data_IF_570087546391
#
_entry.id   IF_570087546391
#
_cell.length_a   1.000
_cell.length_b   1.000
_cell.length_c   1.000
_cell.angle_alpha   90.00
_cell.angle_beta   90.00
_cell.angle_gamma   90.00
#
_symmetry.space_group_name_H-M   'P 1'
#
loop_
_entity.id
_entity.type
_entity.pdbx_description
1 polymer ?
#
# COMPACT_ATOMS: atom_id res chain seq x y z
N UNK A 1 34.79 -15.13 17.99
CA UNK A 1 34.68 -16.30 18.36
C UNK A 1 33.96 -17.15 19.94
N UNK A 2 34.29 -16.21 21.02
CA UNK A 2 33.83 -16.28 22.26
C UNK A 2 32.27 -15.99 22.65
N UNK A 3 31.46 -15.96 21.15
CA UNK A 3 29.90 -15.48 21.40
C UNK A 3 29.15 -16.90 21.07
N UNK A 4 29.79 -17.70 20.53
CA UNK A 4 29.04 -18.71 19.69
C UNK A 4 28.85 -20.22 20.64
N UNK A 5 27.98 -20.61 21.03
CA UNK A 5 27.85 -21.39 21.70
C UNK A 5 27.06 -23.26 21.17
N UNK A 6 27.34 -24.21 21.22
CA UNK A 6 27.09 -24.78 20.35
C UNK A 6 26.01 -25.42 21.42
N UNK A 7 24.98 -26.45 20.73
CA UNK A 7 23.97 -26.62 21.36
C UNK A 7 23.58 -27.74 20.17
N UNK A 8 23.27 -29.15 21.57
CA UNK A 8 23.08 -30.74 21.04
C UNK A 8 21.19 -30.28 20.55
N UNK A 9 21.18 -30.53 18.83
CA UNK A 9 19.79 -30.85 18.74
C UNK A 9 19.35 -29.48 17.96
N UNK A 10 18.20 -29.54 17.67
CA UNK A 10 17.52 -28.41 16.83
C UNK A 10 16.57 -27.63 17.99
N UNK A 11 17.45 -26.19 18.00
CA UNK A 11 16.88 -25.31 18.29
C UNK A 11 15.71 -24.13 17.98
N UNK A 12 14.43 -24.51 18.60
CA UNK A 12 12.90 -23.71 18.36
C UNK A 12 13.49 -21.95 18.21
N UNK A 13 13.86 -21.71 17.50
CA UNK A 13 14.30 -20.60 17.35
C UNK A 13 13.34 -18.83 17.58
N UNK A 14 12.06 -19.92 17.37
CA UNK A 14 10.48 -18.47 17.75
C UNK A 14 10.65 -18.49 19.58
N UNK A 15 11.36 -19.66 20.12
CA UNK A 15 11.34 -19.14 21.42
C UNK A 15 11.98 -18.35 22.55
N UNK A 16 12.62 -17.97 21.11
CA UNK A 16 13.58 -16.51 21.40
C UNK A 16 12.51 -15.37 21.95
N UNK A 17 11.24 -15.58 21.19
CA UNK A 17 10.35 -14.34 21.62
C UNK A 17 10.22 -14.49 22.94
N UNK A 18 9.89 -15.99 23.75
CA UNK A 18 9.97 -15.38 25.34
C UNK A 18 11.18 -15.13 26.01
N UNK A 19 12.43 -14.89 25.24
CA UNK A 19 13.28 -14.03 26.09
C UNK A 19 13.21 -12.46 25.81
N UNK A 20 13.05 -11.78 24.62
CA UNK A 20 12.15 -10.85 24.71
C UNK A 20 11.13 -10.13 25.40
N UNK A 21 10.21 -11.18 25.96
CA UNK A 21 8.97 -10.79 26.47
C UNK A 21 9.39 -10.37 28.07
N UNK A 22 10.88 -10.82 28.62
CA UNK A 22 11.67 -10.86 29.97
C UNK A 22 11.54 -8.96 30.13
N UNK A 23 10.99 -8.71 31.14
CA UNK A 23 10.65 -7.56 31.51
C UNK A 23 12.45 -6.78 32.46
N UNK A 24 13.05 -6.39 31.11
CA UNK A 24 14.47 -6.36 31.00
C UNK A 24 13.99 -4.53 30.38
N UNK A 25 13.81 -3.92 30.75
CA UNK A 25 13.76 -2.58 29.95
C UNK A 25 15.01 -1.77 29.70
N UNK A 26 16.24 -1.95 30.39
CA UNK A 26 17.68 -1.84 30.30
C UNK A 26 18.02 -2.51 29.19
N UNK A 27 17.16 -3.93 28.27
CA UNK A 27 17.75 -4.60 27.32
C UNK A 27 17.36 -4.71 25.71
N UNK A 28 16.13 -3.31 26.00
CA UNK A 28 15.42 -3.16 24.92
C UNK A 28 15.72 -1.82 24.49
N UNK A 29 16.21 -1.53 23.17
CA UNK A 29 15.47 -0.30 22.75
C UNK A 29 14.45 0.83 23.08
N UNK A 30 14.63 1.88 22.97
CA UNK A 30 13.55 2.78 23.40
C UNK A 30 12.46 2.29 22.49
N UNK A 31 11.41 2.18 22.58
CA UNK A 31 10.13 2.38 22.24
C UNK A 31 9.82 3.61 20.59
N UNK A 32 9.75 3.28 19.22
CA UNK A 32 9.81 4.37 18.41
C UNK A 32 7.97 4.82 18.53
N UNK A 33 8.19 5.84 17.81
CA UNK A 33 7.08 6.76 18.05
C UNK A 33 6.72 7.21 16.83
N UNK A 34 5.66 6.92 16.21
CA UNK A 34 5.67 7.55 14.76
C UNK A 34 5.53 8.77 14.74
N UNK A 35 5.64 10.17 14.24
CA UNK A 35 5.51 11.37 13.81
C UNK A 35 4.58 11.64 12.93
N UNK A 36 3.42 12.66 13.45
CA UNK A 36 2.28 12.93 12.37
C UNK A 36 3.38 13.96 11.21
N UNK A 37 2.37 13.51 10.40
CA UNK A 37 3.48 14.19 8.78
C UNK A 37 2.79 15.60 9.01
N UNK A 38 4.38 16.71 8.93
CA UNK A 38 3.70 18.09 8.93
C UNK A 38 2.40 18.66 8.39
N UNK A 39 2.38 18.38 6.95
CA UNK A 39 1.56 18.61 6.38
C UNK A 39 -0.29 18.04 6.74
N UNK A 40 -0.13 17.74 7.31
CA UNK A 40 -1.20 16.72 7.71
C UNK A 40 -1.57 17.13 9.72
N UNK A 41 -0.88 17.80 10.13
CA UNK A 41 -0.99 18.43 10.98
C UNK A 41 -2.21 19.24 11.53
N UNK A 42 -3.08 19.64 10.06
CA UNK A 42 -3.99 20.15 10.22
C UNK A 42 -4.90 19.83 10.61
N UNK A 43 -6.14 20.89 11.22
CA UNK A 43 -7.44 19.83 11.57
C UNK A 43 -8.38 20.44 10.17
N UNK A 44 -8.49 20.83 9.47
CA UNK A 44 -9.08 20.78 8.06
C UNK A 44 -8.86 19.24 7.62
N UNK A 45 -10.12 18.96 7.09
CA UNK A 45 -10.21 17.57 6.10
C UNK A 45 -9.28 17.39 5.22
N UNK A 46 -8.53 15.75 5.62
CA UNK A 46 -7.56 15.66 4.30
C UNK A 46 -7.30 15.79 3.11
N UNK A 47 -8.96 15.46 2.46
CA UNK A 47 -9.32 15.79 0.94
C UNK A 47 -9.08 17.53 0.83
N UNK A 48 -9.07 18.65 1.61
CA UNK A 48 -9.01 19.79 1.42
C UNK A 48 -7.38 20.33 1.49
N UNK A 49 -6.88 19.66 2.67
CA UNK A 49 -5.43 19.24 2.66
C UNK A 49 -4.82 19.00 1.07
N UNK A 50 -5.10 17.81 0.85
CA UNK A 50 -4.39 17.04 -0.66
C UNK A 50 -4.78 18.06 -1.91
N UNK A 51 -6.11 18.61 -1.77
CA UNK A 51 -6.53 19.34 -2.46
C UNK A 51 -5.66 20.65 -2.83
N UNK A 52 -5.24 21.42 -1.96
CA UNK A 52 -4.62 22.35 -1.62
C UNK A 52 -3.23 22.31 -1.26
N UNK A 53 -2.33 21.84 -1.51
CA UNK A 53 -1.39 21.24 -1.05
C UNK A 53 -0.37 20.57 -2.21
N UNK A 54 -1.32 19.94 -2.54
CA UNK A 54 -0.87 18.61 -3.97
C UNK A 54 -0.62 17.64 -3.47
N UNK A 55 0.25 16.74 -4.21
CA UNK A 55 0.23 15.49 -3.84
C UNK A 55 1.52 15.16 -2.45
N UNK A 56 0.99 14.18 -1.61
CA UNK A 56 1.55 14.16 0.15
C UNK A 56 2.36 12.58 0.33
N UNK A 57 3.84 12.82 0.39
CA UNK A 57 4.24 11.32 0.37
C UNK A 57 4.88 11.20 1.84
N UNK A 58 4.43 9.53 2.04
CA UNK A 58 4.32 9.41 3.16
C UNK A 58 5.98 8.49 3.68
N UNK A 59 6.67 8.69 5.06
CA UNK A 59 7.36 6.99 4.86
C UNK A 59 7.15 6.76 6.27
N UNK A 60 6.73 5.47 6.01
CA UNK A 60 6.00 4.69 7.65
C UNK A 60 7.90 3.90 7.91
N UNK A 61 8.62 3.55 8.86
CA UNK A 61 7.70 3.74 10.08
C UNK A 61 7.86 5.27 11.34
N UNK A 62 8.29 6.22 10.14
CA UNK A 62 8.70 7.37 10.72
C UNK A 62 7.62 8.50 10.69
N UNK A 63 6.63 8.13 9.76
CA UNK A 63 5.36 9.39 10.04
C UNK A 63 3.94 8.28 9.71
N UNK A 64 3.31 8.67 11.07
CA UNK A 64 2.29 7.72 11.84
C UNK A 64 1.11 7.16 10.36
N UNK A 65 1.04 6.13 10.58
CA UNK A 65 -0.11 5.30 9.55
C UNK A 65 -1.52 5.81 9.71
N UNK A 66 -1.68 5.80 11.46
CA UNK A 66 -3.60 6.33 12.24
C UNK A 66 -3.66 7.81 11.75
N UNK A 67 -2.47 8.94 11.78
CA UNK A 67 -2.89 10.18 11.52
C UNK A 67 -2.67 10.82 9.86
N UNK A 68 -2.78 9.81 8.82
CA UNK A 68 -2.34 9.57 7.60
C UNK A 68 -3.43 8.68 6.94
N UNK A 69 -2.96 7.34 6.81
CA UNK A 69 -3.67 6.30 6.02
C UNK A 69 -5.01 5.88 7.05
N UNK A 70 -4.94 5.69 8.28
CA UNK A 70 -6.34 5.35 8.94
C UNK A 70 -7.16 7.20 9.12
N UNK A 71 -6.77 7.83 8.93
CA UNK A 71 -7.36 9.27 9.36
C UNK A 71 -7.99 9.33 7.61
N UNK A 72 -7.45 9.20 6.72
CA UNK A 72 -8.08 9.23 5.01
C UNK A 72 -9.21 8.53 4.71
N UNK A 73 -9.03 7.14 5.15
CA UNK A 73 -10.16 6.31 5.47
C UNK A 73 -10.96 6.94 6.60
N UNK A 74 -10.95 7.00 7.32
CA UNK A 74 -11.83 7.48 8.65
C UNK A 74 -12.89 8.92 8.35
N UNK A 75 -12.28 9.67 7.27
CA UNK A 75 -12.81 10.71 6.80
C UNK A 75 -13.67 10.57 5.91
N UNK A 76 -12.86 9.85 4.57
CA UNK A 76 -13.51 8.91 3.88
C UNK A 76 -15.25 8.31 4.23
N UNK A 77 -15.52 7.48 5.52
CA UNK A 77 -16.18 6.77 5.58
C UNK A 77 -17.25 7.72 6.09
N UNK A 78 -17.04 8.80 6.77
CA UNK A 78 -18.16 9.63 7.55
C UNK A 78 -18.47 11.27 6.49
N UNK A 79 -17.61 11.38 5.24
CA UNK A 79 -17.80 12.65 4.51
C UNK A 79 -19.30 12.47 3.58
N UNK A 80 -19.75 13.15 4.00
CA UNK A 80 -21.43 13.05 3.15
C UNK A 80 -21.13 13.09 1.70
N UNK A 81 -20.48 13.84 0.87
CA UNK A 81 -19.57 14.18 -0.05
C UNK A 81 -19.03 12.80 -0.66
N UNK A 82 -18.57 11.92 0.23
CA UNK A 82 -17.46 10.77 -0.41
C UNK A 82 -19.33 10.12 -1.00
N UNK A 83 -18.89 9.39 -2.24
CA UNK A 83 -19.96 8.35 -3.19
C UNK A 83 -19.30 7.18 -3.18
N UNK A 84 -17.93 7.00 -3.51
CA UNK A 84 -17.35 5.21 -3.58
C UNK A 84 -15.84 5.20 -2.54
N UNK A 85 -15.77 4.31 -2.60
CA UNK A 85 -14.54 3.59 -1.81
C UNK A 85 -13.94 2.59 -2.33
N UNK A 86 -13.00 2.31 -2.76
CA UNK A 86 -12.30 1.26 -3.59
C UNK A 86 -11.04 0.82 -3.22
N UNK A 87 -10.83 -0.08 -2.49
CA UNK A 87 -9.24 -0.43 -2.22
C UNK A 87 -8.92 -2.27 -2.07
N UNK A 88 -7.60 -2.03 -2.30
CA UNK A 88 -7.09 -3.84 -2.12
C UNK A 88 -7.00 -3.96 -0.98
N UNK A 89 -6.95 -5.14 -0.14
CA UNK A 89 -6.91 -5.69 1.12
C UNK A 89 -5.73 -7.13 1.29
N UNK A 90 -4.54 -6.86 1.26
CA UNK A 90 -4.23 -8.52 1.16
C UNK A 90 -3.57 -9.19 2.44
N UNK A 91 -3.49 -8.67 3.74
CA UNK A 91 -3.56 -8.66 5.13
C UNK A 91 -3.88 -7.68 6.27
N UNK A 92 -5.19 -8.55 6.60
CA UNK A 92 -5.29 -7.42 8.01
C UNK A 92 -5.62 -7.71 9.04
N UNK A 93 -5.58 -7.66 10.41
CA UNK A 93 -5.94 -8.56 11.36
C UNK A 93 -7.89 -8.15 11.59
N UNK A 94 -8.24 -8.85 12.21
CA UNK A 94 -9.67 -8.92 12.75
C UNK A 94 -10.11 -8.06 13.29
N UNK A 95 -9.83 -6.96 14.17
CA UNK A 95 -9.87 -5.99 14.49
C UNK A 95 -9.18 -4.70 14.33
N UNK A 96 -9.12 -5.13 13.12
CA UNK A 96 -8.40 -3.54 12.26
C UNK A 96 -9.17 -2.66 12.02
N UNK A 97 -9.07 -1.33 12.40
CA UNK A 97 -10.20 -0.05 12.46
C UNK A 97 -10.54 -0.20 10.89
N UNK A 98 -9.42 -0.50 9.95
CA UNK A 98 -9.92 -0.20 8.42
C UNK A 98 -11.02 -1.10 8.01
N UNK A 99 -11.23 -2.03 8.59
CA UNK A 99 -12.85 -2.95 8.23
C UNK A 99 -13.35 -1.87 8.88
N UNK A 100 -12.89 -1.63 9.92
CA UNK A 100 -14.46 -1.13 10.61
C UNK A 100 -15.12 0.62 9.75
N UNK A 101 -13.78 0.75 9.69
CA UNK A 101 -14.55 2.38 8.81
C UNK A 101 -15.01 1.88 7.42
N UNK A 102 -14.56 1.28 6.46
CA UNK A 102 -14.98 0.05 5.26
C UNK A 102 -16.26 -0.16 5.85
N UNK A 103 -16.81 -0.87 6.59
CA UNK A 103 -18.34 -0.97 6.99
C UNK A 103 -19.13 -0.03 7.47
N UNK A 104 -18.58 1.38 8.56
CA UNK A 104 -19.22 2.39 8.32
C UNK A 104 -19.56 3.52 7.12
N UNK A 105 -18.41 2.87 6.10
CA UNK A 105 -18.60 3.75 4.69
C UNK A 105 -19.63 2.97 4.09
N UNK A 106 -20.35 1.81 4.50
CA UNK A 106 -20.88 0.81 3.29
C UNK A 106 -22.62 1.35 4.59
N UNK A 107 -22.66 1.35 5.70
CA UNK A 107 -23.42 1.89 6.34
C UNK A 107 -24.02 3.58 6.05
N UNK A 108 -22.93 4.29 5.56
CA UNK A 108 -23.32 5.84 5.69
C UNK A 108 -23.86 5.73 3.99
N UNK A 109 -24.37 4.99 3.23
CA UNK A 109 -24.82 4.63 1.88
C UNK A 109 -23.42 5.00 1.16
N UNK A 110 -22.37 4.96 0.97
CA UNK A 110 -21.28 4.63 0.50
C UNK A 110 -21.31 3.48 -0.66
N UNK A 111 -20.88 3.31 -1.84
CA UNK A 111 -20.29 2.42 -3.03
C UNK A 111 -19.08 1.86 -2.45
N UNK A 112 -19.06 0.97 -1.50
CA UNK A 112 -17.55 0.42 -0.84
C UNK A 112 -17.22 -0.90 -2.12
N UNK A 113 -15.93 -1.42 -2.46
CA UNK A 113 -15.74 -2.41 -3.26
C UNK A 113 -14.58 -2.53 -2.51
N UNK A 114 -13.95 -3.98 -2.14
CA UNK A 114 -12.55 -4.32 -1.97
C UNK A 114 -12.10 -5.88 -2.62
N UNK A 115 -11.17 -5.36 -2.87
CA UNK A 115 -10.09 -6.53 -3.79
C UNK A 115 -9.48 -7.42 -2.35
N UNK A 116 -9.46 -8.43 -2.30
CA UNK A 116 -8.84 -9.39 -1.40
C UNK A 116 -8.23 -10.28 -1.95
N UNK A 117 -6.87 -10.23 -1.14
CA UNK A 117 -5.93 -11.30 -1.71
C UNK A 117 -5.81 -12.76 -0.89
N UNK A 118 -6.25 -14.04 -0.84
CA UNK A 118 -6.76 -14.84 -0.57
C UNK A 118 -5.73 -15.64 -0.43
N UNK A 119 -4.59 -16.05 -0.90
CA UNK A 119 -3.70 -16.11 -1.17
C UNK A 119 -1.86 -15.63 -0.01
N UNK A 120 -2.79 -15.36 0.83
CA UNK A 120 -1.67 -15.17 2.09
C UNK A 120 -1.28 -16.22 2.92
N UNK A 121 -0.33 -16.73 2.61
CA UNK A 121 -0.20 -18.18 3.67
C UNK A 121 0.55 -17.07 5.14
N UNK A 122 -0.62 -18.70 5.81
CA UNK A 122 -0.57 -18.52 7.46
C UNK A 122 -1.82 -17.70 7.84
N UNK A 123 -2.29 -16.83 7.06
CA UNK A 123 -4.26 -16.48 7.31
C UNK A 123 -5.13 -16.51 6.43
N UNK A 124 -5.33 -17.76 6.12
CA UNK A 124 -6.36 -18.00 5.19
C UNK A 124 -7.77 -17.88 6.08
N UNK A 125 -7.76 -18.30 7.32
CA UNK A 125 -9.07 -18.63 8.13
C UNK A 125 -9.77 -17.05 8.56
N UNK A 126 -8.56 -16.21 9.28
CA UNK A 126 -8.85 -14.69 9.49
C UNK A 126 -9.36 -13.80 8.06
N UNK A 127 -8.72 -14.38 6.96
CA UNK A 127 -9.40 -13.34 5.86
C UNK A 127 -10.44 -13.85 5.23
N UNK A 128 -10.81 -14.93 5.88
CA UNK A 128 -12.50 -15.55 5.25
C UNK A 128 -13.77 -14.75 6.11
N UNK A 129 -12.89 -14.82 7.73
CA UNK A 129 -13.56 -14.21 8.40
C UNK A 129 -13.92 -12.40 8.55
N UNK A 130 -13.29 -12.22 8.01
CA UNK A 130 -13.29 -10.84 7.71
C UNK A 130 -13.87 -10.44 6.51
N UNK A 131 -13.34 -11.19 5.54
CA UNK A 131 -14.05 -11.05 3.97
C UNK A 131 -15.78 -11.28 4.03
N UNK A 132 -16.19 -11.72 4.95
CA UNK A 132 -17.58 -12.46 5.46
C UNK A 132 -18.09 -11.02 5.98
N UNK A 133 -17.58 -10.40 7.16
CA UNK A 133 -17.85 -9.48 7.66
C UNK A 133 -18.03 -8.45 6.48
N UNK A 134 -17.39 -8.37 5.65
CA UNK A 134 -17.27 -6.56 4.72
C UNK A 134 -18.84 -7.24 3.81
N UNK A 135 -18.89 -8.46 3.71
CA UNK A 135 -19.90 -8.88 2.61
C UNK A 135 -21.35 -8.80 3.54
N UNK A 136 -21.48 -9.17 4.48
CA UNK A 136 -22.77 -8.64 5.19
C UNK A 136 -23.06 -7.21 5.69
N UNK A 137 -22.55 -6.46 5.45
CA UNK A 137 -22.52 -4.99 5.45
C UNK A 137 -22.74 -4.37 3.84
N UNK A 138 -22.72 -5.46 3.28
CA UNK A 138 -23.21 -5.03 1.91
C UNK A 138 -22.14 -4.44 0.80
N UNK A 139 -20.87 -4.45 1.56
CA UNK A 139 -19.45 -4.60 0.51
C UNK A 139 -19.46 -5.22 -0.31
N UNK A 140 -18.72 -4.82 -1.66
CA UNK A 140 -18.45 -5.86 -2.78
C UNK A 140 -17.32 -6.42 -2.16
N UNK A 141 -17.27 -7.61 -2.42
CA UNK A 141 -15.55 -8.18 -2.13
C UNK A 141 -15.09 -8.86 -3.24
N UNK A 142 -14.40 -9.05 -4.14
CA UNK A 142 -13.89 -9.90 -5.37
C UNK A 142 -12.47 -10.40 -4.43
N UNK A 143 -12.05 -10.88 -5.78
CA UNK A 143 -10.25 -11.65 -5.22
C UNK A 143 -9.50 -11.72 -6.08
N UNK A 144 -9.61 -10.61 -7.14
CA UNK A 144 -8.91 -10.47 -8.25
C UNK A 144 -8.89 -11.08 -9.45
N UNK A 145 -7.68 -11.04 -9.45
CA UNK A 145 -8.27 -11.46 -11.49
C UNK A 145 -6.68 -12.90 -11.23
N UNK A 146 -8.08 -14.05 -11.94
CA UNK A 146 -7.67 -15.15 -12.13
C UNK A 146 -6.11 -15.56 -12.52
N UNK A 147 -5.00 -16.05 -11.67
CA UNK A 147 -4.00 -16.48 -12.16
C UNK A 147 -2.91 -15.42 -12.41
N UNK A 148 -3.44 -14.22 -11.49
CA UNK A 148 -2.26 -13.49 -11.23
C UNK A 148 -2.57 -12.54 -9.66
N UNK A 149 -1.58 -12.23 -8.85
CA UNK A 149 -1.97 -12.21 -7.56
C UNK A 149 -1.43 -10.08 -7.45
N UNK A 150 -3.10 -10.32 -6.16
CA UNK A 150 -3.10 -8.76 -6.32
C UNK A 150 -2.07 -8.42 -5.04
N UNK A 151 -1.10 -7.70 -5.39
CA UNK A 151 -0.06 -7.32 -4.73
C UNK A 151 -0.12 -5.44 -4.33
N UNK A 152 -0.73 -5.51 -5.28
CA UNK A 152 -0.97 -3.94 -5.06
C UNK A 152 -1.41 -3.33 -3.93
N UNK A 153 -1.42 -2.09 -3.24
CA UNK A 153 -1.46 -1.49 -2.07
C UNK A 153 -2.50 -0.48 -2.63
N UNK A 154 -3.45 0.09 -3.19
CA UNK A 154 -4.38 1.18 -3.45
C UNK A 154 -5.74 1.36 -2.59
N UNK A 155 -5.83 3.02 -2.43
CA UNK A 155 -7.28 3.21 -1.83
C UNK A 155 -7.72 4.41 -3.22
N UNK A 156 -9.27 4.23 -2.98
CA UNK A 156 -9.54 5.19 -4.09
C UNK A 156 -10.66 5.64 -3.77
N UNK A 157 -10.49 6.84 -3.39
CA UNK A 157 -12.26 7.64 -2.93
C UNK A 157 -12.70 8.65 -3.88
N UNK A 158 -14.03 8.36 -4.60
CA UNK A 158 -14.74 9.15 -5.64
C UNK A 158 -15.74 10.36 -4.75
N UNK A 159 -15.27 11.87 -4.41
CA UNK A 159 -15.86 12.37 -3.70
C UNK A 159 -16.57 13.56 -4.55
N UNK A 160 -17.64 13.91 -4.33
CA UNK A 160 -18.28 14.92 -4.77
C UNK A 160 -17.72 16.80 -4.28
N UNK A 161 -16.73 17.18 -5.42
CA UNK A 161 -16.23 18.30 -4.61
C UNK A 161 -17.08 19.69 -6.11
N UNK A 162 -16.63 20.79 -4.96
CA UNK A 162 -17.21 21.85 -5.61
C UNK A 162 -17.47 21.99 -7.00
N UNK A 163 -16.89 21.53 -8.13
CA UNK A 163 -16.22 21.32 -9.61
C UNK A 163 -16.42 19.82 -9.59
N UNK A 164 -17.20 19.19 -9.54
CA UNK A 164 -17.65 18.03 -9.95
C UNK A 164 -17.07 16.91 -8.83
N UNK A 165 -17.25 15.52 -9.89
CA UNK A 165 -16.42 14.78 -9.29
C UNK A 165 -15.34 14.75 -9.12
N UNK A 166 -14.21 14.11 -8.28
CA UNK A 166 -13.10 14.22 -8.03
C UNK A 166 -12.76 13.19 -7.30
N UNK A 167 -11.29 12.23 -7.73
CA UNK A 167 -10.56 11.44 -7.25
C UNK A 167 -9.36 11.53 -6.17
N UNK A 168 -9.51 10.85 -4.74
CA UNK A 168 -8.42 11.19 -4.03
C UNK A 168 -7.55 10.03 -4.28
N UNK A 169 -6.59 9.63 -3.96
CA UNK A 169 -6.34 8.24 -3.68
C UNK A 169 -5.04 8.12 -2.82
N UNK A 170 -4.56 7.01 -2.26
CA UNK A 170 -3.48 6.55 -1.53
C UNK A 170 -2.58 5.38 -1.88
N UNK A 171 -1.39 5.58 -2.82
CA UNK A 171 -0.76 4.32 -3.27
C UNK A 171 0.24 4.56 -2.17
N UNK A 172 0.65 2.71 -2.40
CA UNK A 172 1.44 2.33 -1.05
C UNK A 172 2.33 1.16 -1.31
N UNK A 173 3.21 0.93 -0.50
CA UNK A 173 4.52 -0.11 -0.60
C UNK A 173 3.90 -1.22 -0.04
N UNK A 174 3.73 -0.75 1.26
CA UNK A 174 3.50 -1.62 2.18
C UNK A 174 2.02 -2.10 2.51
N UNK A 175 1.57 -3.11 3.59
CA UNK A 175 0.09 -3.85 3.52
C UNK A 175 -0.45 -2.47 4.46
N UNK A 176 -1.76 -2.33 4.31
CA UNK A 176 -2.73 -1.80 4.94
C UNK A 176 -3.05 -2.38 6.28
N UNK A 177 -1.78 -2.63 7.30
CA UNK A 177 -2.17 -3.38 8.58
C UNK A 177 -1.31 -2.13 9.67
N UNK A 178 -1.88 -2.02 10.46
CA UNK A 178 -1.53 -0.60 11.45
C UNK A 178 0.22 -1.03 12.05
N UNK A 179 0.13 -2.69 12.54
CA UNK A 179 1.40 -3.30 13.15
C UNK A 179 2.27 -3.02 12.27
N UNK A 180 2.28 -3.42 10.77
CA UNK A 180 3.59 -3.82 9.90
C UNK A 180 4.07 -2.42 9.80
N UNK A 181 2.81 -1.41 9.16
CA UNK A 181 3.55 -0.11 9.22
C UNK A 181 4.18 0.65 10.31
N UNK A 182 4.38 -0.08 11.21
CA UNK A 182 5.43 0.63 12.76
C UNK A 182 6.76 -0.49 12.33
N UNK A 183 7.02 -1.32 11.62
CA UNK A 183 7.80 -2.39 11.65
C UNK A 183 8.90 -2.35 10.29
N UNK A 184 8.06 -2.22 9.23
CA UNK A 184 8.81 -2.15 8.01
C UNK A 184 8.86 -0.47 6.95
N UNK A 185 10.07 -0.87 6.61
CA UNK A 185 10.18 0.67 6.15
C UNK A 185 9.69 0.36 4.45
N UNK A 186 8.31 1.61 4.44
CA UNK A 186 7.58 1.72 3.38
C UNK A 186 7.31 2.90 3.13
N UNK A 187 6.91 3.21 1.62
CA UNK A 187 6.50 4.62 1.09
C UNK A 187 5.03 4.80 1.05
N UNK A 188 4.18 6.02 1.37
CA UNK A 188 2.42 6.09 0.96
C UNK A 188 2.57 7.40 0.12
N UNK A 189 1.70 7.25 -1.13
CA UNK A 189 1.45 8.29 -2.14
C UNK A 189 -0.42 8.67 -1.60
N UNK A 190 0.06 10.13 -1.21
CA UNK A 190 -1.86 10.63 -1.28
C UNK A 190 -2.23 11.92 -2.04
N UNK A 191 -2.81 11.99 -3.00
CA UNK A 191 -3.37 12.78 -4.20
C UNK A 191 -4.39 12.21 -4.43
N UNK A 192 -4.39 13.58 -5.33
CA UNK A 192 -6.00 13.94 -6.01
C UNK A 192 -5.31 14.34 -7.75
N UNK A 193 -4.25 13.73 -8.15
CA UNK A 193 -3.81 13.74 -9.43
C UNK A 193 -5.10 13.18 -10.70
N UNK A 194 -5.39 14.08 -11.36
CA UNK A 194 -6.65 13.52 -12.05
C UNK A 194 -6.03 12.21 -13.19
N UNK A 195 -4.87 12.03 -13.22
CA UNK A 195 -4.43 10.99 -14.12
C UNK A 195 -4.25 9.88 -13.02
N UNK A 196 -3.79 10.14 -12.22
CA UNK A 196 -3.92 8.88 -11.45
C UNK A 196 -5.20 8.45 -10.56
N UNK A 197 -6.04 9.18 -10.52
CA UNK A 197 -7.48 9.10 -10.36
C UNK A 197 -7.78 8.11 -11.30
N UNK A 198 -7.98 8.54 -12.76
CA UNK A 198 -8.29 7.97 -14.44
C UNK A 198 -7.43 6.48 -14.17
N UNK A 199 -6.44 6.26 -14.13
CA UNK A 199 -5.37 5.10 -13.88
C UNK A 199 -5.85 3.95 -12.73
N UNK A 200 -6.15 4.22 -11.68
CA UNK A 200 -6.83 3.71 -10.24
C UNK A 200 -8.30 3.46 -10.81
N UNK A 201 -9.10 3.93 -11.55
CA UNK A 201 -10.45 3.24 -12.16
C UNK A 201 -9.83 2.57 -12.74
N UNK A 202 -9.15 2.41 -13.93
CA UNK A 202 -8.79 1.08 -14.76
C UNK A 202 -8.53 0.13 -14.25
N UNK A 203 -7.85 0.32 -13.08
CA UNK A 203 -7.11 -0.51 -12.25
C UNK A 203 -8.34 -1.73 -11.95
N UNK A 204 -9.28 -0.80 -11.08
CA UNK A 204 -9.87 -1.49 -10.30
C UNK A 204 -11.08 -2.32 -11.27
N UNK A 205 -11.55 -1.55 -12.25
CA UNK A 205 -12.53 -2.11 -13.08
C UNK A 205 -11.55 -3.35 -14.20
N UNK A 206 -10.35 -3.70 -14.18
CA UNK A 206 -9.77 -4.67 -14.35
C UNK A 206 -9.46 -5.74 -12.76
N UNK A 207 -9.34 -5.27 -11.80
CA UNK A 207 -9.08 -6.50 -10.75
C UNK A 207 -10.22 -6.65 -10.35
N UNK A 208 -11.46 -6.05 -10.29
CA UNK A 208 -13.02 -6.54 -9.62
C UNK A 208 -13.69 -7.60 -11.29
N UNK A 209 -13.81 -7.58 -12.81
CA UNK A 209 -14.11 -7.64 -13.42
C UNK A 209 -13.30 -8.87 -14.41
N UNK A 210 -12.07 -8.63 -14.19
CA UNK A 210 -11.14 -8.64 -15.24
C UNK A 210 -10.97 -8.22 -16.62
N UNK A 211 -11.58 -7.43 -16.89
CA UNK A 211 -11.59 -6.66 -17.99
C UNK A 211 -10.23 -5.67 -18.28
N UNK A 212 -9.64 -6.01 -19.49
CA UNK A 212 -8.36 -5.44 -19.73
C UNK A 212 -8.35 -3.78 -20.20
N UNK A 213 -7.94 -3.04 -19.93
CA UNK A 213 -8.21 -1.29 -20.24
C UNK A 213 -7.68 -1.31 -21.74
N UNK A 214 -9.15 -0.51 -22.83
CA UNK A 214 -8.04 -0.53 -23.81
C UNK A 214 -7.55 0.81 -23.84
N UNK A 215 -7.17 1.65 -23.05
CA UNK A 215 -6.21 2.54 -23.04
C UNK A 215 -4.98 2.84 -21.91
N UNK A 216 -3.99 3.15 -22.68
CA UNK A 216 -3.00 3.25 -21.78
C UNK A 216 -2.88 3.70 -20.60
N UNK A 217 -2.14 3.40 -19.53
CA UNK A 217 -2.04 4.18 -18.06
C UNK A 217 -1.15 5.02 -18.52
N UNK A 218 -2.00 5.79 -18.09
CA UNK A 218 -0.48 7.69 -17.84
C UNK A 218 0.48 7.76 -17.02
N UNK A 219 0.45 6.98 -15.54
CA UNK A 219 1.03 7.59 -14.66
C UNK A 219 1.30 5.80 -13.52
N UNK A 220 0.23 5.28 -13.46
CA UNK A 220 0.02 4.04 -13.28
C UNK A 220 1.13 3.09 -14.14
N UNK A 221 2.00 1.77 -13.54
CA UNK A 221 2.83 0.84 -14.16
C UNK A 221 2.52 -0.54 -13.77
N UNK A 222 1.43 -1.02 -13.89
CA UNK A 222 0.60 -2.11 -13.40
C UNK A 222 1.59 -3.52 -13.84
N UNK A 223 2.08 -4.03 -12.88
CA UNK A 223 2.89 -5.68 -13.61
C UNK A 223 1.31 -6.79 -13.50
N UNK A 224 1.87 -7.75 -14.46
CA UNK A 224 3.14 -8.15 -15.05
C UNK A 224 3.39 -7.04 -16.69
N UNK A 225 2.29 -6.85 -17.42
CA UNK A 225 2.79 -6.43 -18.85
C UNK A 225 3.19 -4.91 -18.79
N UNK A 226 3.16 -4.10 -17.74
CA UNK A 226 3.65 -2.24 -18.25
C UNK A 226 4.46 -2.57 -17.55
N UNK A 227 4.95 -2.47 -16.06
CA UNK A 227 5.66 -2.18 -15.01
C UNK A 227 7.58 -2.70 -15.32
N UNK A 228 7.16 -4.30 -16.21
CA UNK A 228 8.91 -4.42 -16.57
C UNK A 228 9.75 -3.69 -17.94
N UNK A 229 8.50 -4.03 -18.44
CA UNK A 229 9.02 -3.12 -20.01
C UNK A 229 9.18 -1.35 -19.68
N UNK A 230 8.77 -0.86 -19.00
CA UNK A 230 9.17 0.50 -18.65
C UNK A 230 10.27 0.51 -17.57
N UNK A 231 10.48 -0.32 -16.75
CA UNK A 231 11.63 -0.01 -16.13
C UNK A 231 12.98 -0.59 -16.89
N UNK A 232 12.78 -1.69 -17.41
CA UNK A 232 14.08 -1.46 -18.89
C UNK A 232 14.33 -0.49 -19.94
N UNK A 233 12.97 0.21 -19.98
CA UNK A 233 13.17 1.18 -21.07
C UNK A 233 13.89 2.41 -20.08
N UNK A 234 13.48 2.39 -18.70
CA UNK A 234 14.31 3.56 -18.14
C UNK A 234 15.78 3.47 -17.85
N UNK A 235 16.32 2.45 -17.42
CA UNK A 235 17.62 1.32 -17.33
C UNK A 235 18.56 2.00 -18.59
N UNK A 236 18.07 1.67 -19.93
CA UNK A 236 18.42 1.77 -21.01
C UNK A 236 18.49 3.34 -21.59
N UNK A 237 17.29 4.17 -20.67
CA UNK A 237 18.09 5.46 -21.06
C UNK A 237 18.53 6.19 -20.18
N UNK A 238 19.11 5.66 -19.14
CA UNK A 238 19.90 6.40 -18.35
C UNK A 238 21.78 5.73 -18.50
N UNK A 239 21.68 3.99 -19.06
CA UNK A 239 22.31 3.94 -20.05
C UNK A 239 23.64 4.67 -20.97
N UNK A 240 21.80 5.33 -22.06
CA UNK A 240 22.55 5.95 -22.76
C UNK A 240 22.55 7.37 -22.21
N UNK A 241 22.44 7.84 -21.65
CA UNK A 241 22.76 9.34 -21.63
C UNK A 241 24.37 9.30 -20.81
N UNK A 242 24.22 7.85 -20.16
CA UNK A 242 26.22 8.14 -19.18
C UNK A 242 27.11 7.97 -20.55
N UNK A 243 26.54 6.86 -21.49
CA UNK A 243 27.27 7.49 -23.01
C UNK A 243 27.73 8.13 -23.69
N UNK A 244 26.51 9.02 -23.63
CA UNK A 244 26.51 10.20 -24.14
C UNK A 244 27.41 11.29 -23.02
N UNK A 245 28.21 11.00 -22.35
CA UNK A 245 28.77 11.82 -20.88
C UNK A 245 27.99 12.73 -20.58
N UNK A 246 26.51 12.27 -20.62
CA UNK A 246 25.65 13.55 -19.59
C UNK A 246 25.25 12.57 -18.17
N UNK A 247 24.95 13.39 -16.95
CA UNK A 247 24.51 13.02 -15.80
C UNK A 247 23.19 11.40 -16.09
N UNK A 248 23.66 10.77 -15.30
CA UNK A 248 23.03 8.91 -15.46
C UNK A 248 23.01 9.14 -13.60
N UNK A 249 21.73 8.18 -13.32
CA UNK A 249 21.82 7.71 -12.10
C UNK A 249 20.69 6.97 -12.01
N UNK A 250 21.20 5.51 -11.50
CA UNK A 250 20.02 4.83 -11.16
C UNK A 250 20.10 4.11 -9.55
N UNK A 251 18.89 4.47 -9.34
CA UNK A 251 18.69 3.81 -7.58
C UNK A 251 17.67 2.87 -7.56
N UNK A 252 17.77 1.83 -7.21
CA UNK A 252 16.91 1.14 -6.46
C UNK A 252 16.84 0.88 -4.84
N UNK A 253 15.73 0.57 -4.75
CA UNK A 253 14.76 0.42 -3.30
C UNK A 253 14.53 -0.32 -3.15
N UNK A 254 14.59 -1.78 -3.01
CA UNK A 254 13.75 -3.41 -2.62
C UNK A 254 13.81 -4.22 -1.87
N UNK A 255 13.50 -5.24 -1.52
CA UNK A 255 13.87 -6.27 -0.81
C UNK A 255 14.38 -7.48 -1.13
N UNK A 256 13.65 -7.32 -2.71
CA UNK A 256 14.40 -8.52 -3.48
C UNK A 256 14.31 -8.11 -4.89
N UNK A 257 15.81 -8.61 -5.52
CA UNK A 257 15.59 -8.09 -7.18
C UNK A 257 15.75 -9.72 -7.60
N UNK A 258 14.72 -10.05 -8.02
CA UNK A 258 14.67 -11.76 -8.77
C UNK A 258 14.32 -11.66 -10.11
N UNK A 259 13.52 -10.43 -10.41
CA UNK A 259 13.65 -10.43 -12.32
C UNK A 259 14.90 -10.44 -12.88
N UNK A 260 15.21 -11.50 -13.69
CA UNK A 260 16.92 -11.96 -14.38
C UNK A 260 16.77 -10.96 -15.45
N UNK A 261 15.81 -10.27 -16.42
CA UNK A 261 16.14 -8.98 -17.46
C UNK A 261 16.42 -8.20 -16.70
N UNK A 262 15.71 -7.83 -15.48
CA UNK A 262 16.20 -6.12 -14.83
C UNK A 262 17.55 -6.40 -14.33
N UNK A 263 17.91 -7.62 -13.60
CA UNK A 263 18.89 -7.69 -13.40
C UNK A 263 20.16 -7.87 -14.49
N UNK A 264 19.89 -8.33 -15.40
CA UNK A 264 20.99 -8.03 -16.61
C UNK A 264 20.80 -6.74 -16.89
N UNK A 265 19.73 -6.10 -17.38
CA UNK A 265 20.03 -4.46 -17.44
C UNK A 265 21.16 -3.99 -16.61
N UNK A 266 20.74 -4.06 -15.67
CA UNK A 266 21.38 -3.04 -14.76
C UNK A 266 22.73 -3.44 -14.67
N UNK A 267 23.43 -4.88 -14.41
CA UNK A 267 24.68 -5.07 -14.76
C UNK A 267 25.46 -4.97 -16.14
N UNK A 268 24.01 -4.55 -17.23
CA UNK A 268 24.81 -4.03 -18.30
C UNK A 268 25.45 -2.37 -18.36
N UNK A 269 24.23 -1.49 -17.35
CA UNK A 269 24.33 -0.30 -17.46
C UNK A 269 25.62 0.24 -15.87
N UNK A 270 25.94 -0.89 -15.20
CA UNK A 270 26.92 -0.61 -14.47
C UNK A 270 28.57 -0.44 -15.13
#
# INVERSE_FOLDING_TARGET
ASEVFEVDGMMALRDLFQIVGINRPDLHDPSHHPLDHPKLSDKRSIFHIIREIGPILLQHPYESFATSVERFLLEASFDPKVLAIKMTLYRTSEDSKIIDYLVDAAQNGKQVTVVVELKARFDEAANIRWANRLEEAGIHVTYGVLGLKTHSKVILVVRRDYNGLRRYAHIGTGNYHAGTARLYSDLGLLTCDPAIGEDLTELFNYLTTGYVPKRLYRKLLPAPKVLKPALLAKIERESEHAKAGRPARIQFKMNALEDKDITAALYRAS
#
